data_IF_179198159293
#
_entry.id   IF_179198159293
#
_cell.length_a   1.000
_cell.length_b   1.000
_cell.length_c   1.000
_cell.angle_alpha   90.00
_cell.angle_beta   90.00
_cell.angle_gamma   90.00
#
_symmetry.space_group_name_H-M   'P 1'
#
loop_
_entity.id
_entity.type
_entity.pdbx_description
1 polymer ?
#
# COMPACT_ATOMS: atom_id res chain seq x y z
N UNK A 1 9.95 18.02 -1.79
CA UNK A 1 8.78 17.41 -0.76
C UNK A 1 8.54 17.26 0.76
N UNK A 2 8.28 18.37 1.70
CA UNK A 2 8.63 17.57 3.45
C UNK A 2 7.44 16.57 3.69
N UNK A 3 6.56 16.07 2.79
CA UNK A 3 5.41 15.37 3.65
C UNK A 3 4.59 14.45 2.45
N UNK A 4 4.66 13.05 2.60
CA UNK A 4 4.37 12.21 1.77
C UNK A 4 3.13 11.30 2.83
N UNK A 5 1.97 11.39 2.16
CA UNK A 5 0.79 10.57 2.87
C UNK A 5 0.44 9.82 1.70
N UNK A 6 0.43 8.13 2.08
CA UNK A 6 0.35 7.09 1.26
C UNK A 6 -0.51 6.16 1.79
N UNK A 7 -1.70 5.37 0.81
CA UNK A 7 -2.07 4.25 1.08
C UNK A 7 -1.80 3.55 0.19
N UNK A 8 -1.25 2.37 0.03
CA UNK A 8 -0.21 1.66 -1.17
C UNK A 8 -1.24 0.42 -1.27
N UNK A 9 -1.27 0.35 -2.77
CA UNK A 9 -1.90 -1.50 -2.38
C UNK A 9 -1.61 -2.26 -1.16
N UNK A 10 -2.75 -2.65 -0.85
CA UNK A 10 -2.56 -3.74 0.32
C UNK A 10 -2.20 -4.89 -0.51
N UNK A 11 -1.77 -5.89 0.59
CA UNK A 11 -1.25 -7.55 -0.30
C UNK A 11 -2.11 -7.92 -0.10
N UNK A 12 -2.44 -9.31 -1.31
CA UNK A 12 -3.57 -9.69 -2.02
C UNK A 12 -4.76 -9.20 -1.36
N UNK A 13 -5.18 -7.97 -1.14
CA UNK A 13 -6.30 -7.87 -0.49
C UNK A 13 -7.42 -7.32 -1.58
N UNK A 14 -6.94 -6.62 -2.98
CA UNK A 14 -7.54 -5.61 -3.98
C UNK A 14 -7.14 -6.21 -5.75
N UNK A 15 -8.06 -6.87 -6.26
CA UNK A 15 -8.23 -6.91 -7.59
C UNK A 15 -8.30 -5.30 -7.94
N UNK A 16 -7.26 -4.88 -8.62
CA UNK A 16 -7.25 -3.44 -8.83
C UNK A 16 -8.15 -3.02 -10.22
N UNK A 17 -7.92 -4.03 -11.04
CA UNK A 17 -8.75 -4.36 -12.52
C UNK A 17 -10.17 -4.33 -11.91
N UNK A 18 -10.87 -5.25 -11.12
CA UNK A 18 -11.64 -5.16 -11.30
C UNK A 18 -12.83 -4.25 -10.29
N UNK A 19 -12.23 -3.77 -9.00
CA UNK A 19 -12.74 -2.66 -8.58
C UNK A 19 -12.56 -1.01 -9.52
N UNK A 20 -11.41 -0.71 -10.40
CA UNK A 20 -10.85 -0.06 -11.22
C UNK A 20 -12.20 0.43 -12.51
N UNK A 21 -12.76 -1.36 -12.66
CA UNK A 21 -13.45 -1.53 -14.01
C UNK A 21 -13.82 -0.42 -14.46
N UNK A 22 -15.39 0.35 -13.74
CA UNK A 22 -15.86 0.84 -14.49
C UNK A 22 -15.00 2.08 -14.63
N UNK A 23 -14.25 2.71 -13.90
CA UNK A 23 -13.25 3.80 -14.54
C UNK A 23 -12.33 3.12 -15.80
N UNK A 24 -12.10 2.12 -16.17
CA UNK A 24 -11.16 1.89 -17.10
C UNK A 24 -12.33 2.16 -18.34
N UNK A 25 -13.26 1.27 -18.06
CA UNK A 25 -14.24 1.10 -18.99
C UNK A 25 -14.85 2.51 -19.41
N UNK A 26 -14.84 4.06 -18.73
CA UNK A 26 -15.42 5.26 -19.34
C UNK A 26 -13.71 5.45 -20.25
N UNK A 27 -12.38 4.85 -19.47
CA UNK A 27 -11.20 5.55 -20.50
C UNK A 27 -11.19 4.63 -21.83
N UNK A 28 -12.11 3.60 -22.48
CA UNK A 28 -11.90 3.44 -23.56
C UNK A 28 -11.56 1.51 -22.80
N UNK A 29 -11.52 1.08 -22.10
CA UNK A 29 -11.39 -0.52 -21.07
C UNK A 29 -12.61 -1.26 -21.70
N UNK A 30 -11.90 -2.24 -21.38
CA UNK A 30 -13.19 -3.76 -21.31
C UNK A 30 -14.44 -3.60 -21.40
N UNK A 31 -15.67 -3.85 -22.08
CA UNK A 31 -17.29 -3.83 -21.53
C UNK A 31 -17.64 -4.52 -20.29
N UNK A 32 -16.49 -5.28 -19.69
CA UNK A 32 -16.52 -6.45 -18.97
C UNK A 32 -15.46 -6.34 -17.43
N UNK A 33 -15.25 -5.96 -16.46
CA UNK A 33 -15.04 -6.72 -15.40
C UNK A 33 -14.00 -8.07 -15.98
N UNK A 34 -12.42 -7.25 -15.96
CA UNK A 34 -11.24 -8.75 -16.44
C UNK A 34 -11.07 -8.67 -14.82
N UNK A 35 -11.50 -9.77 -14.49
CA UNK A 35 -10.83 -10.98 -13.39
C UNK A 35 -9.53 -11.70 -13.71
N UNK A 36 -8.57 -11.16 -12.51
CA UNK A 36 -7.32 -12.06 -12.67
C UNK A 36 -6.29 -12.07 -13.85
N UNK A 37 -6.78 -11.24 -15.18
CA UNK A 37 -5.94 -11.36 -16.13
C UNK A 37 -4.52 -10.75 -16.07
N UNK A 38 -3.73 -11.30 -15.65
CA UNK A 38 -2.26 -11.25 -15.88
C UNK A 38 -1.38 -9.48 -15.90
N UNK A 39 -1.92 -8.21 -15.46
CA UNK A 39 -1.25 -7.11 -15.91
C UNK A 39 -1.16 -6.42 -14.91
N UNK A 40 -0.88 -6.37 -13.81
CA UNK A 40 -0.26 -5.60 -12.49
C UNK A 40 -0.56 -6.30 -11.52
N UNK A 41 -0.22 -7.45 -10.85
CA UNK A 41 0.02 -8.77 -9.67
C UNK A 41 1.21 -8.06 -8.78
N UNK A 42 1.85 -7.21 -8.86
CA UNK A 42 2.92 -6.92 -8.04
C UNK A 42 2.62 -7.16 -6.52
N UNK A 43 1.39 -6.84 -6.17
CA UNK A 43 0.83 -6.35 -4.82
C UNK A 43 0.57 -8.16 -4.51
N UNK A 44 0.42 -9.44 -5.44
CA UNK A 44 -0.05 -10.20 -4.61
C UNK A 44 1.33 -11.40 -4.94
N UNK A 45 1.60 -11.73 -3.33
CA UNK A 45 3.27 -12.29 -3.18
C UNK A 45 4.01 -11.43 -2.44
N UNK A 46 4.28 -11.55 -1.28
CA UNK A 46 5.38 -10.95 -0.15
C UNK A 46 6.30 -10.10 -0.90
N UNK A 47 7.34 -11.03 -1.90
CA UNK A 47 8.37 -10.75 -2.66
C UNK A 47 8.00 -9.60 -3.83
N UNK A 48 7.35 -9.94 -4.55
CA UNK A 48 6.96 -8.68 -4.96
C UNK A 48 5.65 -7.69 -4.95
N UNK A 49 5.82 -7.79 -3.64
CA UNK A 49 4.93 -6.61 -3.01
C UNK A 49 6.09 -5.96 -2.75
N UNK A 50 7.38 -6.19 -1.86
CA UNK A 50 8.37 -5.23 -1.48
C UNK A 50 9.29 -4.74 -2.24
N UNK A 51 9.18 -5.31 -3.61
CA UNK A 51 10.42 -5.13 -4.94
C UNK A 51 9.91 -4.09 -5.21
N UNK A 52 7.85 -3.72 -5.57
CA UNK A 52 7.11 -3.03 -5.95
C UNK A 52 7.26 -1.62 -4.88
N UNK A 53 6.96 -2.33 -3.76
CA UNK A 53 7.08 -0.84 -3.00
C UNK A 53 9.29 -0.27 -2.81
N UNK A 54 9.57 -0.83 -2.98
CA UNK A 54 11.16 -0.28 -3.04
C UNK A 54 11.11 0.60 -4.67
N UNK A 55 10.62 -0.33 -5.63
CA UNK A 55 10.60 0.37 -6.86
C UNK A 55 9.41 2.04 -6.71
N UNK A 56 8.64 1.98 -6.14
CA UNK A 56 7.66 3.26 -5.62
C UNK A 56 8.89 4.48 -4.96
N UNK A 57 9.45 3.66 -4.03
CA UNK A 57 10.31 4.55 -2.75
C UNK A 57 11.63 5.30 -3.52
N UNK A 58 12.13 4.21 -4.24
CA UNK A 58 12.88 4.78 -5.58
C UNK A 58 12.85 5.82 -6.20
N UNK A 59 11.76 6.01 -6.69
CA UNK A 59 11.44 6.89 -8.06
C UNK A 59 10.79 8.38 -7.09
N UNK A 60 9.78 7.86 -5.56
CA UNK A 60 9.70 9.22 -4.61
C UNK A 60 10.33 9.77 -4.01
N UNK A 61 12.04 9.52 -3.76
CA UNK A 61 13.21 9.06 -2.62
C UNK A 61 13.69 10.76 -3.19
N UNK A 62 14.12 11.11 -4.57
CA UNK A 62 14.87 12.06 -5.08
C UNK A 62 13.68 13.82 -4.80
N UNK A 63 12.79 13.29 -4.11
CA UNK A 63 11.83 14.40 -4.45
C UNK A 63 11.68 14.56 -2.78
N UNK A 64 12.33 14.09 -2.18
CA UNK A 64 11.96 14.35 -0.77
C UNK A 64 13.04 15.19 0.20
N UNK A 65 13.12 16.49 0.80
CA UNK A 65 13.92 17.42 1.55
C UNK A 65 13.87 16.54 2.75
N UNK A 66 15.15 16.63 3.36
CA UNK A 66 15.79 16.05 4.72
C UNK A 66 14.92 16.37 5.64
N UNK A 67 14.85 15.71 6.70
CA UNK A 67 13.58 15.79 7.41
C UNK A 67 12.24 15.39 6.71
N UNK A 68 12.13 15.55 5.82
CA UNK A 68 10.85 15.18 5.40
C UNK A 68 10.08 13.43 6.17
N UNK A 69 8.72 13.93 6.39
CA UNK A 69 7.75 12.24 6.84
C UNK A 69 7.32 12.17 5.54
N UNK A 70 6.85 10.61 6.29
CA UNK A 70 6.10 9.55 5.18
C UNK A 70 5.90 8.75 6.06
N UNK A 71 4.18 9.20 5.88
CA UNK A 71 3.15 8.74 6.44
C UNK A 71 2.30 7.81 5.66
N UNK A 72 2.43 6.30 6.13
CA UNK A 72 1.88 5.18 4.92
C UNK A 72 1.01 4.13 6.33
N UNK A 73 -0.50 4.41 5.12
CA UNK A 73 -1.61 3.31 6.03
C UNK A 73 -1.37 1.97 5.15
N UNK A 74 -1.16 1.08 5.77
CA UNK A 74 -1.42 -0.49 5.39
C UNK A 74 -2.29 -1.33 6.07
N UNK A 75 -3.62 -1.59 4.80
CA UNK A 75 -4.62 -2.44 6.06
C UNK A 75 -4.18 -3.79 5.75
N UNK A 76 -4.74 -4.99 6.34
CA UNK A 76 -5.02 -6.28 5.88
C UNK A 76 -4.31 -7.39 6.86
N UNK A 77 -4.65 -8.62 6.76
CA UNK A 77 -4.46 -9.63 7.82
C UNK A 77 -3.68 -10.73 7.77
N UNK A 78 -2.73 -10.68 6.16
CA UNK A 78 -1.79 -11.38 5.72
C UNK A 78 -0.26 -11.09 6.11
N UNK A 79 0.51 -9.62 7.10
CA UNK A 79 1.30 -9.39 7.42
C UNK A 79 0.86 -9.06 9.03
N UNK A 80 1.65 -9.76 9.74
CA UNK A 80 1.87 -9.19 11.52
C UNK A 80 2.11 -7.89 11.40
N UNK A 81 1.86 -6.93 12.30
CA UNK A 81 2.51 -5.16 12.01
C UNK A 81 3.99 -5.18 12.44
N UNK A 82 5.04 -5.96 13.25
CA UNK A 82 6.26 -6.45 12.70
C UNK A 82 6.77 -6.57 11.19
N UNK A 83 6.32 -7.12 10.40
CA UNK A 83 6.60 -7.37 9.24
C UNK A 83 6.41 -6.13 8.19
N UNK A 84 5.15 -5.94 8.44
CA UNK A 84 5.01 -4.65 7.98
C UNK A 84 6.23 -3.74 8.31
N UNK A 85 6.67 -3.54 9.36
CA UNK A 85 7.01 -2.38 10.08
C UNK A 85 8.86 -2.81 9.55
N UNK A 86 9.52 -4.18 9.29
CA UNK A 86 10.31 -4.44 8.88
C UNK A 86 10.82 -4.15 7.01
N UNK A 87 9.91 -4.88 6.32
CA UNK A 87 9.56 -4.58 5.02
C UNK A 87 9.37 -2.92 4.58
N UNK A 88 8.66 -2.03 5.36
CA UNK A 88 8.41 -0.97 4.95
C UNK A 88 10.16 0.16 5.45
N UNK A 89 10.91 -0.36 6.43
CA UNK A 89 11.83 -0.35 6.88
C UNK A 89 12.88 -0.23 5.91
N UNK A 90 12.67 -1.94 5.24
CA UNK A 90 13.59 -1.80 4.41
C UNK A 90 12.95 -1.38 3.39
N UNK A 91 12.17 -1.54 2.55
CA UNK A 91 11.82 -0.64 1.05
C UNK A 91 11.94 0.76 1.04
N UNK A 92 12.05 1.38 2.20
CA UNK A 92 12.50 2.81 2.14
C UNK A 92 14.04 2.73 2.07
N UNK A 93 15.09 2.56 3.12
CA UNK A 93 16.50 2.08 3.14
C UNK A 93 17.23 2.14 2.22
N UNK A 94 15.91 1.00 1.10
CA UNK A 94 16.96 0.72 -0.29
C UNK A 94 16.89 2.20 -1.18
N UNK A 95 16.68 2.90 -1.00
CA UNK A 95 16.41 3.90 -1.74
C UNK A 95 18.09 4.85 -1.66
N UNK A 96 18.72 4.17 -0.78
CA UNK A 96 20.34 4.95 -0.15
C UNK A 96 20.34 5.76 0.84
N UNK A 97 18.95 6.63 0.83
CA UNK A 97 18.50 7.06 2.32
C UNK A 97 18.34 6.57 3.35
N UNK A 98 18.64 7.39 4.40
CA UNK A 98 18.05 6.81 5.62
C UNK A 98 16.74 7.15 6.31
N UNK A 99 16.02 6.30 6.38
CA UNK A 99 14.90 6.95 7.26
C UNK A 99 14.59 5.80 8.48
N UNK A 100 14.14 6.66 9.02
CA UNK A 100 13.73 6.20 10.90
C UNK A 100 11.96 6.50 11.14
N UNK A 101 11.57 5.02 11.93
CA UNK A 101 10.65 4.93 11.88
C UNK A 101 10.47 5.55 13.33
N UNK A 102 9.07 6.41 13.49
CA UNK A 102 8.99 7.43 14.19
C UNK A 102 7.61 6.84 15.14
N UNK A 103 6.79 6.36 14.99
CA UNK A 103 5.41 5.78 15.00
C UNK A 103 4.80 4.93 14.10
N UNK A 104 4.52 3.89 14.88
CA UNK A 104 3.40 2.83 14.46
C UNK A 104 2.10 2.70 15.00
N UNK A 105 1.15 2.98 14.32
CA UNK A 105 -0.40 2.79 14.93
C UNK A 105 -1.17 2.19 14.42
N UNK A 106 -2.11 0.99 15.54
CA UNK A 106 -3.09 0.14 14.53
C UNK A 106 -4.35 0.65 14.73
N UNK A 107 -5.05 0.52 14.21
CA UNK A 107 -6.80 0.76 13.84
C UNK A 107 -7.41 -0.16 13.70
N UNK A 108 -8.49 -0.11 14.59
CA UNK A 108 -9.54 -1.47 14.07
C UNK A 108 -10.40 -0.65 12.87
N UNK A 109 -10.85 -1.21 11.58
CA UNK A 109 -11.76 -0.40 10.91
C UNK A 109 -13.13 -0.84 11.50
N UNK A 110 -14.07 0.04 11.91
CA UNK A 110 -15.21 -0.12 12.23
C UNK A 110 -16.11 -0.69 11.07
N UNK A 111 -17.13 -1.38 11.58
CA UNK A 111 -18.37 -1.99 10.42
C UNK A 111 -18.69 -0.98 9.68
N UNK A 112 -19.25 -0.03 10.22
CA UNK A 112 -19.97 1.16 9.06
C UNK A 112 -18.87 1.57 8.09
N UNK A 113 -17.47 1.28 8.39
CA UNK A 113 -17.01 2.04 7.10
C UNK A 113 -16.32 0.80 5.75
N UNK A 114 -16.81 -0.13 6.03
CA UNK A 114 -16.83 -1.53 5.38
C UNK A 114 -17.77 -0.94 4.49
N UNK A 115 -16.95 -0.74 2.55
CA UNK A 115 -17.79 -0.46 1.09
C UNK A 115 -19.08 -1.56 1.17
N UNK A 116 -19.84 -1.10 0.95
CA UNK A 116 -21.12 -1.73 1.00
C UNK A 116 -21.05 -3.21 -0.29
N UNK A 117 -20.28 -3.41 -1.05
CA UNK A 117 -19.89 -4.05 -2.26
C UNK A 117 -18.60 -5.20 -1.87
N UNK A 118 -18.10 -5.05 -0.39
CA UNK A 118 -17.40 -6.24 -0.33
C UNK A 118 -17.96 -7.45 0.02
N UNK A 119 -18.30 -8.16 -0.71
CA UNK A 119 -19.34 -9.42 -0.56
C UNK A 119 -18.10 -10.42 0.26
N UNK A 120 -16.94 -10.31 0.57
CA UNK A 120 -15.96 -11.19 1.06
C UNK A 120 -16.27 -10.95 2.47
N UNK A 121 -16.15 -11.47 3.36
CA UNK A 121 -15.96 -11.38 4.91
C UNK A 121 -14.53 -10.93 5.27
N UNK A 122 -13.83 -10.42 6.06
CA UNK A 122 -12.93 -10.61 6.84
C UNK A 122 -11.72 -10.12 6.24
N UNK A 123 -11.50 -9.73 5.11
CA UNK A 123 -9.85 -9.25 4.65
C UNK A 123 -9.17 -8.36 5.03
N UNK A 124 -9.92 -6.88 5.86
CA UNK A 124 -9.08 -5.78 6.00
C UNK A 124 -9.73 -5.79 7.50
N UNK A 125 -9.88 -5.80 8.71
CA UNK A 125 -10.44 -5.50 10.15
C UNK A 125 -9.47 -4.27 11.06
N UNK A 126 -7.96 -4.56 9.45
CA UNK A 126 -7.28 -3.74 10.84
C UNK A 126 -6.15 -2.86 9.96
N UNK A 127 -6.07 -1.44 9.72
CA UNK A 127 -5.18 -0.66 9.44
C UNK A 127 -3.80 -0.58 10.34
N UNK A 128 -3.19 -0.25 9.73
CA UNK A 128 -1.63 -0.18 10.19
C UNK A 128 -1.36 1.50 9.51
N UNK A 129 -0.79 2.58 10.97
CA UNK A 129 -0.45 3.59 10.27
C UNK A 129 1.21 3.87 10.68
N UNK A 130 2.13 3.93 9.83
CA UNK A 130 3.45 4.32 10.05
C UNK A 130 4.02 5.71 9.64
N UNK A 131 5.08 6.13 10.86
CA UNK A 131 5.10 7.60 10.33
C UNK A 131 6.70 7.58 10.53
N UNK A 132 7.43 7.59 9.15
CA UNK A 132 9.24 7.78 9.07
C UNK A 132 9.58 9.09 9.04
N UNK A 133 10.72 9.09 9.19
CA UNK A 133 11.19 10.53 9.33
C UNK A 133 12.51 10.72 8.44
N UNK A 134 12.87 11.17 7.34
CA UNK A 134 13.85 10.96 6.66
C UNK A 134 15.12 11.67 7.37
N UNK A 135 16.22 10.88 8.16
CA UNK A 135 17.89 11.89 8.75
C UNK A 135 18.43 12.85 7.48
#
# INVERSE_FOLDING_TARGET
VRLVITSPPYLDITDYHEDQWLRLWFLGGPAKPVTRQGKDDRHRGSATYWRFMREAWTGVSPLLMDGAQVVIRIGGTRLAQPELEAGLTESLNATGRKFRLMEARRSVIKNGQRRVLQTVPDKATLEHDFRFKLA
#
